data_IF_824388704763
#
_entry.id   IF_824388704763
#
_cell.length_a   1.000
_cell.length_b   1.000
_cell.length_c   1.000
_cell.angle_alpha   90.00
_cell.angle_beta   90.00
_cell.angle_gamma   90.00
#
_symmetry.space_group_name_H-M   'P 1'
#
loop_
_entity.id
_entity.type
_entity.pdbx_description
1 polymer ?
#
# COMPACT_ATOMS: atom_id res chain seq x y z
N UNK A 1 -24.83 52.19 -13.55
CA UNK A 1 -24.74 52.99 -14.65
C UNK A 1 -24.75 52.49 -15.95
N UNK A 2 -25.81 52.14 -16.98
CA UNK A 2 -25.93 51.38 -18.46
C UNK A 2 -24.79 51.97 -19.25
N UNK A 3 -24.38 51.46 -20.20
CA UNK A 3 -23.96 51.61 -21.40
C UNK A 3 -23.11 50.51 -21.73
N UNK A 4 -24.07 49.53 -23.26
CA UNK A 4 -24.15 49.23 -24.57
C UNK A 4 -23.92 49.99 -25.83
N UNK A 5 -23.23 49.28 -26.30
CA UNK A 5 -23.05 49.53 -27.65
C UNK A 5 -22.48 48.11 -28.31
N UNK A 6 -23.53 47.56 -29.12
CA UNK A 6 -24.02 47.80 -30.44
C UNK A 6 -23.05 47.50 -31.50
N UNK A 7 -23.41 45.84 -32.13
CA UNK A 7 -23.02 45.90 -33.76
C UNK A 7 -23.95 44.80 -34.00
N UNK A 8 -24.60 44.45 -34.28
CA UNK A 8 -25.66 43.62 -35.13
C UNK A 8 -24.56 43.63 -36.96
N UNK A 9 -24.43 42.33 -37.45
CA UNK A 9 -25.10 41.29 -37.82
C UNK A 9 -26.30 41.92 -39.60
N UNK A 10 -25.79 41.50 -40.53
CA UNK A 10 -26.06 40.57 -41.67
C UNK A 10 -25.80 40.68 -42.86
N UNK A 11 -25.28 39.55 -43.62
CA UNK A 11 -26.73 38.87 -44.09
C UNK A 11 -26.12 37.99 -45.35
N UNK A 12 -25.90 35.91 -44.83
CA UNK A 12 -26.48 35.18 -45.70
C UNK A 12 -25.35 34.65 -46.64
N UNK A 13 -25.58 33.57 -47.21
CA UNK A 13 -26.13 32.02 -47.36
C UNK A 13 -25.79 31.22 -47.41
N UNK A 14 -26.43 29.33 -47.53
CA UNK A 14 -26.45 28.30 -48.26
C UNK A 14 -25.35 27.30 -47.10
N UNK A 15 -26.23 26.53 -46.64
CA UNK A 15 -26.21 25.30 -46.49
C UNK A 15 -26.26 24.52 -47.87
N UNK A 16 -26.03 22.70 -47.71
CA UNK A 16 -25.73 21.82 -46.80
C UNK A 16 -24.66 20.79 -47.18
N UNK A 17 -24.41 19.94 -45.90
CA UNK A 17 -24.46 18.13 -46.54
C UNK A 17 -23.47 17.93 -46.90
N UNK A 18 -22.30 16.71 -46.31
CA UNK A 18 -22.60 15.41 -46.29
C UNK A 18 -21.27 14.60 -45.94
N UNK A 19 -21.98 13.00 -45.39
CA UNK A 19 -20.96 12.17 -44.75
C UNK A 19 -20.47 11.42 -45.95
N UNK A 20 -19.53 10.47 -45.75
CA UNK A 20 -18.57 9.28 -46.11
C UNK A 20 -18.16 9.19 -47.32
N UNK A 21 -16.72 8.70 -47.42
CA UNK A 21 -15.99 8.43 -48.35
C UNK A 21 -15.08 7.22 -47.68
N UNK A 22 -14.69 6.14 -47.85
CA UNK A 22 -13.90 5.37 -47.54
C UNK A 22 -12.60 5.33 -48.44
N UNK A 23 -11.30 5.65 -48.40
CA UNK A 23 -10.03 5.59 -49.24
C UNK A 23 -9.62 4.87 -49.04
N UNK A 24 -8.90 3.95 -49.52
CA UNK A 24 -8.12 2.93 -49.90
C UNK A 24 -7.28 3.33 -50.31
N UNK A 25 -5.59 3.60 -50.00
CA UNK A 25 -4.39 3.49 -50.43
C UNK A 25 -3.50 2.54 -50.50
N UNK A 26 -2.34 1.95 -50.83
CA UNK A 26 -1.45 1.25 -50.80
C UNK A 26 -0.11 1.57 -50.42
N UNK A 27 0.67 1.42 -49.98
CA UNK A 27 1.82 1.95 -49.38
C UNK A 27 2.97 1.63 -50.55
N UNK A 28 3.83 2.69 -51.00
CA UNK A 28 5.19 2.74 -51.59
C UNK A 28 6.24 2.46 -50.66
N UNK A 29 7.11 1.75 -50.89
CA UNK A 29 8.44 1.67 -50.76
C UNK A 29 9.27 3.04 -50.63
N UNK A 30 10.15 3.26 -49.82
CA UNK A 30 11.17 4.08 -49.53
C UNK A 30 12.05 3.00 -48.95
N UNK A 31 13.93 2.63 -49.51
CA UNK A 31 14.50 1.79 -48.76
C UNK A 31 15.32 3.12 -47.99
N UNK A 32 15.14 2.59 -46.53
CA UNK A 32 15.95 2.56 -45.47
C UNK A 32 17.20 1.90 -45.09
N UNK A 33 18.22 3.09 -45.74
CA UNK A 33 20.04 2.23 -46.23
C UNK A 33 20.28 1.69 -44.05
N UNK A 34 20.45 0.63 -44.12
CA UNK A 34 21.16 -0.16 -43.26
C UNK A 34 22.64 0.36 -42.81
N UNK A 35 22.76 1.02 -42.23
CA UNK A 35 23.95 1.16 -41.47
C UNK A 35 23.58 0.41 -40.25
N UNK A 36 24.49 -0.96 -40.10
CA UNK A 36 24.31 -1.53 -39.07
C UNK A 36 24.99 -1.07 -37.99
N UNK A 37 24.40 -1.12 -36.68
CA UNK A 37 25.33 -0.80 -35.53
C UNK A 37 26.73 -1.64 -35.34
N UNK A 38 27.47 -1.59 -35.32
CA UNK A 38 29.06 -2.17 -35.50
C UNK A 38 28.77 -3.11 -34.16
N UNK A 39 28.71 -4.37 -33.87
CA UNK A 39 28.53 -5.08 -33.62
C UNK A 39 29.41 -5.03 -32.09
N UNK A 40 28.76 -4.83 -31.06
CA UNK A 40 29.68 -4.72 -30.29
C UNK A 40 30.29 -6.47 -29.48
N UNK A 41 31.63 -6.41 -28.93
CA UNK A 41 32.02 -8.06 -28.81
C UNK A 41 30.72 -8.82 -28.10
N UNK A 42 30.35 -9.80 -28.01
CA UNK A 42 29.70 -10.20 -27.24
C UNK A 42 31.18 -11.47 -26.23
N UNK A 43 30.47 -10.40 -24.88
CA UNK A 43 31.18 -11.12 -23.83
C UNK A 43 31.28 -12.27 -23.97
N UNK A 44 32.89 -13.41 -23.28
CA UNK A 44 32.65 -14.74 -23.24
C UNK A 44 31.73 -14.83 -22.03
N UNK A 45 31.56 -14.29 -21.34
CA UNK A 45 30.72 -14.43 -20.08
C UNK A 45 29.44 -15.06 -20.31
N UNK A 46 28.34 -14.74 -21.60
CA UNK A 46 26.77 -14.98 -21.43
C UNK A 46 26.77 -16.37 -20.88
N UNK A 47 27.46 -17.54 -21.18
CA UNK A 47 27.11 -19.19 -21.36
C UNK A 47 27.30 -18.85 -19.79
N UNK A 48 28.01 -18.85 -18.97
CA UNK A 48 27.92 -18.30 -17.58
C UNK A 48 26.86 -17.93 -16.77
N UNK A 49 26.76 -16.68 -17.25
CA UNK A 49 25.96 -15.64 -16.80
C UNK A 49 24.48 -16.21 -16.83
N UNK A 50 23.98 -16.82 -18.06
CA UNK A 50 22.99 -17.64 -17.86
C UNK A 50 22.77 -18.56 -17.57
N UNK A 51 23.86 -19.55 -17.38
CA UNK A 51 23.62 -20.66 -16.35
C UNK A 51 23.44 -20.36 -14.69
N UNK A 52 24.15 -19.13 -14.16
CA UNK A 52 23.75 -18.70 -13.17
C UNK A 52 22.24 -18.24 -12.93
N UNK A 53 21.66 -17.46 -13.35
CA UNK A 53 20.45 -17.02 -13.75
C UNK A 53 19.35 -18.42 -13.53
N UNK A 54 19.66 -19.80 -14.77
CA UNK A 54 18.94 -20.95 -14.98
C UNK A 54 18.95 -21.62 -13.53
N UNK A 55 20.73 -21.70 -12.99
CA UNK A 55 20.25 -21.86 -11.42
C UNK A 55 19.20 -21.47 -10.48
N UNK A 56 19.33 -19.68 -10.24
CA UNK A 56 18.54 -19.03 -9.24
C UNK A 56 16.99 -19.15 -9.75
N UNK A 57 16.57 -19.73 -11.20
CA UNK A 57 15.12 -19.70 -11.68
C UNK A 57 14.85 -21.17 -10.28
N UNK A 58 15.83 -21.83 -10.91
CA UNK A 58 15.69 -23.07 -9.57
C UNK A 58 15.59 -23.37 -8.36
N UNK A 59 16.12 -22.00 -8.14
CA UNK A 59 16.26 -22.10 -6.34
C UNK A 59 17.57 -22.71 -5.81
N UNK A 60 18.35 -22.75 -6.58
CA UNK A 60 20.07 -23.46 -6.15
C UNK A 60 20.28 -22.11 -6.10
N UNK A 61 20.67 -21.40 -5.00
CA UNK A 61 20.88 -20.07 -5.00
C UNK A 61 22.74 -20.34 -4.62
N UNK A 62 22.69 -21.27 -4.03
CA UNK A 62 24.67 -21.48 -3.71
C UNK A 62 25.39 -21.44 -4.93
N UNK A 63 24.72 -22.92 -5.81
CA UNK A 63 25.44 -22.84 -6.92
C UNK A 63 25.38 -21.80 -8.04
N UNK A 64 23.92 -20.88 -7.80
CA UNK A 64 24.00 -19.90 -8.86
C UNK A 64 25.05 -18.28 -8.53
N UNK A 65 25.16 -18.12 -7.20
CA UNK A 65 26.28 -17.45 -6.82
C UNK A 65 27.32 -17.88 -7.09
N UNK A 66 28.06 -18.91 -7.03
CA UNK A 66 29.38 -19.07 -7.80
C UNK A 66 29.47 -19.47 -9.16
N UNK A 67 28.63 -19.54 -9.55
CA UNK A 67 28.88 -19.50 -11.37
C UNK A 67 27.91 -17.87 -11.58
N UNK A 68 27.74 -16.68 -10.88
CA UNK A 68 28.04 -15.46 -11.07
C UNK A 68 29.06 -15.01 -10.89
N UNK A 69 29.89 -15.66 -10.03
CA UNK A 69 31.28 -15.17 -9.55
C UNK A 69 32.45 -15.60 -10.51
N UNK A 70 32.06 -16.93 -10.97
CA UNK A 70 32.64 -17.53 -11.99
C UNK A 70 32.61 -16.99 -13.44
N UNK A 71 31.54 -16.20 -13.71
CA UNK A 71 31.32 -15.65 -14.88
C UNK A 71 32.44 -14.51 -15.11
N UNK A 72 33.22 -13.81 -13.88
CA UNK A 72 33.73 -12.60 -14.32
C UNK A 72 33.14 -11.66 -14.41
N UNK A 73 31.11 -11.46 -14.67
CA UNK A 73 30.63 -10.35 -14.67
C UNK A 73 30.10 -9.73 -13.92
N UNK A 74 30.37 -8.39 -13.22
CA UNK A 74 29.58 -7.84 -11.83
C UNK A 74 28.24 -8.18 -12.18
N UNK A 75 27.91 -6.97 -12.79
CA UNK A 75 26.41 -7.05 -12.89
C UNK A 75 25.92 -8.74 -13.28
N UNK A 76 26.43 -9.96 -13.52
CA UNK A 76 25.58 -10.81 -13.30
C UNK A 76 25.62 -11.24 -11.98
N UNK A 77 27.12 -11.15 -11.51
CA UNK A 77 26.69 -11.28 -9.87
C UNK A 77 25.54 -10.49 -9.22
N UNK A 78 25.71 -9.13 -8.91
CA UNK A 78 24.69 -8.38 -8.92
C UNK A 78 23.02 -8.88 -9.13
N UNK A 79 22.99 -9.38 -10.27
CA UNK A 79 21.96 -9.66 -10.56
C UNK A 79 21.08 -11.19 -9.97
N UNK A 80 21.67 -11.57 -9.87
CA UNK A 80 21.85 -12.97 -8.92
C UNK A 80 21.48 -12.38 -7.02
N UNK A 81 22.58 -11.37 -6.82
CA UNK A 81 22.31 -11.53 -5.16
C UNK A 81 21.03 -10.74 -5.17
N UNK A 82 20.72 -9.73 -5.89
CA UNK A 82 19.16 -8.98 -6.47
C UNK A 82 18.09 -10.19 -6.84
N UNK A 83 18.08 -10.79 -7.24
CA UNK A 83 17.04 -11.87 -7.26
C UNK A 83 17.07 -12.89 -6.08
N UNK A 84 18.65 -12.93 -5.49
CA UNK A 84 17.93 -13.94 -4.06
C UNK A 84 17.22 -13.22 -3.00
N UNK A 85 17.95 -11.69 -2.74
CA UNK A 85 17.51 -11.17 -1.80
C UNK A 85 16.59 -10.63 -1.49
N UNK A 86 15.91 -10.73 -2.41
CA UNK A 86 14.56 -9.92 -3.07
C UNK A 86 13.59 -11.21 -2.14
N UNK A 87 14.18 -12.07 -2.17
CA UNK A 87 12.87 -12.86 -1.29
C UNK A 87 12.72 -13.35 -0.02
N UNK A 88 11.48 -13.75 0.39
CA UNK A 88 11.50 -13.80 1.97
C UNK A 88 12.91 -14.98 2.50
N UNK A 89 13.21 -15.04 3.45
CA UNK A 89 14.24 -15.69 4.50
C UNK A 89 15.30 -16.56 3.38
N UNK A 90 15.83 -15.10 2.49
CA UNK A 90 17.24 -15.28 1.81
C UNK A 90 18.24 -16.30 2.59
N UNK A 91 18.10 -15.89 4.32
CA UNK A 91 19.00 -15.91 4.57
C UNK A 91 20.46 -14.98 5.01
N UNK A 92 20.31 -14.01 3.79
CA UNK A 92 21.17 -12.47 3.79
C UNK A 92 20.77 -11.95 5.34
N UNK A 93 22.46 -11.46 5.46
CA UNK A 93 22.81 -10.69 6.42
C UNK A 93 21.94 -9.33 5.89
N UNK A 94 21.38 -7.86 7.28
CA UNK A 94 20.74 -6.94 7.18
C UNK A 94 22.50 -6.10 6.37
N UNK A 95 23.54 -6.30 6.74
CA UNK A 95 24.75 -5.85 5.94
C UNK A 95 24.99 -6.32 4.34
N UNK A 96 24.78 -7.48 4.46
CA UNK A 96 24.53 -8.01 2.38
C UNK A 96 23.71 -7.10 1.78
N UNK A 97 22.55 -6.81 2.27
CA UNK A 97 21.40 -6.40 1.47
C UNK A 97 21.40 -4.70 1.50
N UNK A 98 21.80 -4.21 2.60
CA UNK A 98 22.22 -2.63 2.60
C UNK A 98 23.23 -2.45 1.82
N UNK A 99 24.38 -3.08 1.71
CA UNK A 99 25.48 -3.47 0.59
C UNK A 99 24.87 -3.17 -0.51
N UNK A 100 23.92 -3.80 -0.90
CA UNK A 100 23.49 -4.35 -2.38
C UNK A 100 22.38 -2.92 -3.32
N UNK A 101 21.63 -2.33 -1.96
CA UNK A 101 20.67 -1.62 -2.11
C UNK A 101 21.72 -0.45 -2.48
N UNK A 102 23.00 0.11 -1.92
CA UNK A 102 23.87 1.21 -1.85
C UNK A 102 24.62 0.68 -3.30
N UNK A 103 25.07 -0.18 -3.58
CA UNK A 103 25.53 -0.65 -5.09
C UNK A 103 24.57 -0.42 -5.84
N UNK A 104 23.18 -0.45 -6.30
CA UNK A 104 21.89 -0.27 -6.78
C UNK A 104 21.18 0.64 -6.84
N UNK A 105 21.22 2.06 -6.42
CA UNK A 105 20.05 2.88 -6.31
C UNK A 105 18.92 2.90 -7.13
N UNK A 106 18.97 2.87 -8.79
CA UNK A 106 17.94 2.69 -9.67
C UNK A 106 17.88 1.67 -10.12
N UNK A 107 17.96 0.10 -9.45
CA UNK A 107 17.39 -0.79 -9.70
C UNK A 107 15.93 -1.04 -8.98
N UNK A 108 14.87 -2.00 -10.00
CA UNK A 108 13.94 -2.11 -9.52
C UNK A 108 13.75 -2.73 -7.95
N UNK A 109 12.74 -2.34 -7.18
CA UNK A 109 12.06 -3.00 -6.12
C UNK A 109 12.72 -2.55 -4.88
N UNK A 110 13.20 -1.49 -5.05
CA UNK A 110 14.13 -1.18 -3.78
C UNK A 110 13.42 -0.87 -2.64
N UNK A 111 12.28 -0.63 -2.36
CA UNK A 111 10.95 -0.68 -1.49
C UNK A 111 11.45 -2.10 -1.07
N UNK A 112 11.37 -3.01 -2.02
CA UNK A 112 10.79 -4.65 -1.18
C UNK A 112 12.58 -4.88 -0.79
N UNK A 113 13.83 -4.46 -1.52
CA UNK A 113 14.74 -5.15 -0.75
C UNK A 113 15.09 -4.07 0.54
N UNK A 114 14.41 -3.06 0.98
CA UNK A 114 14.32 -2.40 2.44
C UNK A 114 14.16 -3.14 3.22
N UNK A 115 12.75 -3.89 2.48
CA UNK A 115 11.65 -4.42 3.78
C UNK A 115 12.53 -5.80 4.30
N UNK A 116 13.24 -6.07 3.24
CA UNK A 116 14.59 -7.56 3.09
C UNK A 116 15.14 -6.94 3.98
N UNK A 117 15.90 -5.71 4.00
CA UNK A 117 16.64 -5.45 4.76
C UNK A 117 16.14 -5.26 6.19
N UNK A 118 15.33 -4.64 6.45
CA UNK A 118 15.05 -4.70 8.09
C UNK A 118 14.06 -5.89 8.26
N UNK A 119 13.67 -6.79 7.77
CA UNK A 119 13.52 -8.10 7.94
C UNK A 119 14.69 -8.69 8.48
N UNK A 120 15.94 -8.67 7.84
CA UNK A 120 16.88 -9.23 8.35
C UNK A 120 18.10 -8.70 9.06
N UNK A 121 17.36 -7.84 9.84
CA UNK A 121 17.88 -6.68 10.88
C UNK A 121 18.06 -8.13 12.24
N UNK A 122 18.73 -8.41 13.25
CA UNK A 122 18.76 -9.32 13.98
C UNK A 122 19.80 -9.21 15.36
N UNK A 123 19.59 -9.44 16.59
CA UNK A 123 20.58 -9.24 18.03
C UNK A 123 21.79 -9.12 17.67
N UNK A 124 22.69 -9.62 16.41
CA UNK A 124 24.02 -9.62 15.85
C UNK A 124 24.29 -8.08 15.00
N UNK A 125 23.11 -7.55 14.79
CA UNK A 125 23.75 -6.35 14.20
C UNK A 125 23.90 -5.01 14.75
N UNK A 126 25.03 -4.35 14.71
CA UNK A 126 25.42 -3.53 15.45
C UNK A 126 24.29 -2.47 15.66
N UNK A 127 24.20 -1.90 16.27
CA UNK A 127 22.93 -0.02 16.32
C UNK A 127 23.97 0.77 15.69
N UNK A 128 25.21 0.92 16.09
CA UNK A 128 25.67 2.15 15.19
C UNK A 128 25.15 2.13 13.74
N UNK A 129 24.91 0.61 13.10
CA UNK A 129 24.94 0.25 11.72
C UNK A 129 23.29 0.36 11.60
N UNK A 130 22.63 0.51 12.53
CA UNK A 130 21.17 0.52 12.23
C UNK A 130 20.76 1.71 12.38
N UNK A 131 21.40 2.40 13.22
CA UNK A 131 21.15 4.75 13.72
C UNK A 131 21.78 4.98 11.83
N UNK A 132 22.63 4.59 11.60
CA UNK A 132 23.46 5.09 9.73
C UNK A 132 22.69 4.65 8.66
N UNK A 133 21.92 3.45 9.07
CA UNK A 133 20.96 2.81 8.02
C UNK A 133 19.26 3.93 7.63
N UNK A 134 19.03 4.43 9.09
CA UNK A 134 18.25 4.80 9.64
C UNK A 134 18.22 6.86 9.32
N UNK A 135 19.11 7.25 9.27
CA UNK A 135 19.96 8.50 8.76
C UNK A 135 19.15 8.30 7.38
N UNK A 136 19.13 7.85 6.28
CA UNK A 136 19.16 7.57 4.95
C UNK A 136 17.70 7.27 4.93
N UNK A 137 17.46 6.08 4.96
CA UNK A 137 16.19 5.50 4.97
C UNK A 137 15.22 5.27 5.86
N UNK A 138 13.83 5.73 5.85
CA UNK A 138 12.72 5.65 6.85
C UNK A 138 12.02 4.35 7.30
N UNK A 139 11.87 4.14 8.48
CA UNK A 139 11.50 3.00 8.54
C UNK A 139 10.13 2.17 7.38
N UNK A 140 10.21 1.06 7.13
CA UNK A 140 8.50 0.65 6.44
C UNK A 140 8.22 0.02 6.39
N UNK A 141 8.43 -0.83 7.74
CA UNK A 141 7.86 -2.00 8.45
C UNK A 141 8.21 -2.14 9.87
N UNK A 142 7.75 -3.07 10.56
CA UNK A 142 7.63 -3.42 12.03
C UNK A 142 8.52 -3.60 12.59
N UNK A 143 9.67 -4.73 11.99
CA UNK A 143 10.65 -4.84 11.77
C UNK A 143 12.18 -4.02 12.03
N UNK A 144 11.84 -2.91 11.54
CA UNK A 144 13.00 -2.00 11.02
C UNK A 144 12.36 -0.61 11.89
N UNK A 145 10.99 -0.50 12.09
CA UNK A 145 10.71 0.26 13.02
C UNK A 145 11.29 0.13 14.18
N UNK A 146 11.17 -1.01 14.67
CA UNK A 146 11.44 -1.46 16.46
C UNK A 146 12.84 -1.89 16.49
N UNK A 147 13.57 -1.76 15.39
CA UNK A 147 14.78 -2.10 14.94
C UNK A 147 15.55 -0.95 15.69
N UNK A 148 15.09 0.70 14.97
CA UNK A 148 15.46 1.59 15.03
C UNK A 148 14.88 2.31 16.58
N UNK A 149 14.41 2.04 16.93
CA UNK A 149 13.86 2.44 18.22
C UNK A 149 14.41 1.43 19.76
N UNK A 150 14.84 0.48 19.29
CA UNK A 150 15.71 -0.32 19.71
C UNK A 150 17.38 0.17 19.49
N UNK A 151 17.70 0.67 18.80
CA UNK A 151 18.81 1.67 18.87
C UNK A 151 19.24 2.93 19.19
N UNK A 152 18.05 3.65 19.17
CA UNK A 152 17.51 4.47 19.67
C UNK A 152 18.07 5.08 21.20
N UNK A 153 17.32 3.65 21.69
CA UNK A 153 17.12 3.72 23.26
C UNK A 153 19.07 3.16 23.73
N UNK A 154 19.42 2.53 22.92
CA UNK A 154 20.81 1.87 23.07
C UNK A 154 21.81 3.32 23.39
N UNK A 155 21.71 3.79 22.31
CA UNK A 155 22.45 5.11 22.35
C UNK A 155 21.87 6.34 23.18
N UNK A 156 21.03 6.06 24.03
CA UNK A 156 20.45 7.12 24.88
C UNK A 156 19.12 8.44 24.33
N UNK A 157 18.69 8.04 23.34
CA UNK A 157 18.01 8.69 22.63
C UNK A 157 16.58 8.42 23.15
N UNK A 158 15.80 8.60 24.00
CA UNK A 158 14.93 7.90 24.91
C UNK A 158 13.83 8.69 23.83
N UNK A 159 13.68 9.90 24.00
CA UNK A 159 12.36 10.96 22.93
C UNK A 159 12.23 10.04 21.95
N UNK A 160 13.07 10.06 20.61
CA UNK A 160 13.42 10.01 19.17
C UNK A 160 12.96 8.84 19.31
N UNK A 161 13.24 7.68 19.87
CA UNK A 161 12.99 5.96 20.33
C UNK A 161 11.35 5.84 20.41
N UNK A 162 10.88 6.65 21.46
CA UNK A 162 9.63 6.65 22.01
C UNK A 162 8.77 7.15 20.48
N UNK A 163 8.79 8.03 20.05
CA UNK A 163 8.31 8.54 18.97
C UNK A 163 8.37 7.85 18.03
N UNK A 164 9.58 6.61 17.77
CA UNK A 164 9.36 5.93 16.46
C UNK A 164 8.42 4.48 16.74
N UNK A 165 8.88 4.20 17.79
CA UNK A 165 8.07 2.81 18.55
C UNK A 165 6.20 3.02 18.53
N UNK A 166 5.65 4.38 18.87
CA UNK A 166 4.82 4.27 19.03
C UNK A 166 3.95 4.62 17.18
N UNK A 167 4.62 5.20 16.31
CA UNK A 167 4.48 5.78 14.97
C UNK A 167 4.32 4.49 14.77
N UNK A 168 5.27 3.06 14.86
CA UNK A 168 5.63 1.99 14.36
C UNK A 168 4.08 1.30 14.78
N UNK A 169 4.37 1.35 15.77
CA UNK A 169 3.05 0.42 16.62
C UNK A 169 1.29 1.09 16.18
N UNK A 170 1.41 2.29 15.76
CA UNK A 170 -0.04 2.91 15.02
C UNK A 170 -0.26 2.49 13.66
N UNK A 171 0.76 2.36 13.20
CA UNK A 171 0.59 2.38 11.73
C UNK A 171 1.33 1.13 10.74
N UNK A 172 2.31 0.26 11.52
CA UNK A 172 2.79 -0.88 10.98
C UNK A 172 2.10 -2.36 10.64
N UNK A 173 2.15 -3.22 10.11
CA UNK A 173 1.27 -4.32 10.50
C UNK A 173 2.03 -5.48 11.39
N UNK A 174 2.04 -6.30 11.93
CA UNK A 174 2.62 -7.15 12.79
C UNK A 174 2.15 -8.55 13.00
N UNK A 175 3.19 -9.16 12.40
CA UNK A 175 2.62 -10.85 12.52
C UNK A 175 2.06 -10.85 14.08
N UNK A 176 1.71 -11.98 14.64
CA UNK A 176 1.55 -12.23 15.98
C UNK A 176 2.69 -12.49 17.36
N UNK A 177 3.19 -13.48 16.68
CA UNK A 177 5.10 -13.02 17.12
C UNK A 177 5.84 -11.60 17.38
N UNK A 178 5.46 -10.85 16.27
CA UNK A 178 6.28 -9.56 16.76
C UNK A 178 5.37 -8.45 17.42
N UNK A 179 4.03 -8.84 17.20
CA UNK A 179 3.45 -8.04 18.14
C UNK A 179 3.43 -8.12 19.66
N UNK A 180 3.29 -9.45 19.97
CA UNK A 180 3.75 -10.46 21.11
C UNK A 180 4.77 -9.34 21.50
N UNK A 181 5.93 -9.98 21.06
CA UNK A 181 7.44 -9.73 21.48
C UNK A 181 7.34 -8.01 21.84
N UNK A 182 7.06 -7.31 20.71
CA UNK A 182 6.83 -5.67 20.74
C UNK A 182 6.17 -5.27 22.14
N UNK A 183 4.95 -5.33 22.07
CA UNK A 183 4.49 -5.43 23.22
C UNK A 183 5.16 -5.49 24.96
N UNK A 184 5.76 -7.12 24.90
CA UNK A 184 6.51 -7.61 25.92
C UNK A 184 7.69 -6.12 26.52
N UNK A 185 8.33 -5.33 25.38
CA UNK A 185 9.14 -4.65 25.62
C UNK A 185 8.26 -3.52 26.14
N UNK A 186 7.64 -2.50 25.13
CA UNK A 186 7.06 -1.06 24.91
C UNK A 186 5.69 -1.00 25.32
N UNK A 187 5.00 -1.77 26.15
CA UNK A 187 3.63 -1.87 26.37
C UNK A 187 3.52 -0.69 27.20
N UNK A 188 4.84 -0.10 28.06
CA UNK A 188 4.58 0.69 29.20
C UNK A 188 4.43 2.53 28.58
N UNK A 189 5.15 2.52 27.21
CA UNK A 189 5.34 3.78 26.62
C UNK A 189 3.97 4.41 25.60
N UNK A 190 3.10 3.04 25.50
CA UNK A 190 2.29 3.46 24.70
C UNK A 190 0.83 4.04 25.21
N UNK A 191 0.05 4.77 25.08
CA UNK A 191 -0.78 5.20 25.72
C UNK A 191 -2.13 4.87 25.00
N UNK A 192 -3.53 5.31 25.38
CA UNK A 192 -4.92 4.46 25.32
C UNK A 192 -5.04 4.66 23.52
N UNK A 193 -4.61 6.10 23.50
CA UNK A 193 -4.80 6.69 21.92
C UNK A 193 -4.24 6.29 21.14
N UNK A 194 -3.12 5.69 21.32
CA UNK A 194 -2.02 4.79 20.30
C UNK A 194 -2.59 3.46 20.02
N UNK A 195 -3.07 2.89 21.14
CA UNK A 195 -3.84 1.66 20.67
C UNK A 195 -5.15 2.08 19.84
N UNK A 196 -5.72 2.79 20.10
CA UNK A 196 -6.81 3.16 19.76
C UNK A 196 -6.86 3.60 18.55
N UNK A 197 -5.56 4.23 17.64
CA UNK A 197 -5.53 4.44 16.22
C UNK A 197 -5.00 3.41 15.54
N UNK A 198 -4.37 2.49 16.10
CA UNK A 198 -3.81 1.30 15.63
C UNK A 198 -4.92 0.48 15.17
N UNK A 199 -6.11 0.09 16.27
CA UNK A 199 -7.41 -0.36 16.26
C UNK A 199 -8.11 0.36 15.02
N UNK A 200 -8.32 1.59 14.96
CA UNK A 200 -9.00 2.40 13.86
C UNK A 200 -8.81 2.15 12.20
N UNK A 201 -7.36 2.18 12.53
CA UNK A 201 -6.93 1.70 10.95
C UNK A 201 -6.94 0.61 10.66
N UNK A 202 -6.34 -0.48 11.38
CA UNK A 202 -6.92 -2.08 11.36
C UNK A 202 -8.15 -2.19 10.58
N UNK A 203 -9.23 -1.66 11.39
CA UNK A 203 -10.35 -1.74 11.07
C UNK A 203 -10.92 -1.52 9.94
N UNK A 204 -10.02 -0.20 9.10
CA UNK A 204 -10.14 0.26 8.29
C UNK A 204 -9.82 -0.23 6.83
N UNK A 205 -8.41 -1.00 6.84
CA UNK A 205 -7.91 -1.89 6.55
C UNK A 205 -8.17 -3.20 6.22
N UNK A 206 -9.62 -4.24 7.09
CA UNK A 206 -9.98 -4.77 7.03
C UNK A 206 -9.54 -6.03 7.73
N UNK A 207 -8.48 -5.74 8.33
CA UNK A 207 -7.70 -6.73 9.30
C UNK A 207 -8.05 -6.83 10.73
N UNK A 208 -9.40 -7.51 10.01
CA UNK A 208 -10.42 -8.19 11.37
C UNK A 208 -9.29 -9.06 12.90
N UNK A 209 -8.61 -9.95 12.38
CA UNK A 209 -7.85 -10.54 13.35
C UNK A 209 -7.30 -9.60 13.98
N UNK A 210 -6.02 -8.80 13.82
CA UNK A 210 -5.45 -7.80 14.51
C UNK A 210 -5.73 -7.42 14.80
N UNK A 211 -7.66 -6.57 14.82
CA UNK A 211 -8.24 -5.39 15.55
C UNK A 211 -8.94 -6.25 16.59
N UNK A 212 -8.89 -7.57 16.28
CA UNK A 212 -9.74 -8.04 17.62
C UNK A 212 -8.56 -8.49 18.54
N UNK A 213 -7.01 -8.98 18.38
CA UNK A 213 -6.18 -8.82 19.58
C UNK A 213 -6.06 -7.53 19.96
N UNK A 214 -6.66 -6.46 19.65
CA UNK A 214 -6.38 -4.88 20.11
C UNK A 214 -7.79 -4.90 21.38
N UNK A 215 -8.47 -5.87 21.20
CA UNK A 215 -9.54 -5.79 21.94
C UNK A 215 -9.41 -5.65 23.17
N UNK A 216 -8.00 -6.50 24.06
CA UNK A 216 -7.34 -6.37 25.24
C UNK A 216 -6.58 -5.02 26.05
N UNK A 217 -6.59 -4.66 24.78
CA UNK A 217 -5.74 -2.78 25.15
C UNK A 217 -6.36 -1.66 24.91
N UNK A 218 -7.87 -1.87 24.41
CA UNK A 218 -8.43 -0.47 24.30
C UNK A 218 -9.14 -0.32 25.35
N UNK A 219 -10.01 0.86 25.59
CA UNK A 219 -11.16 1.17 27.03
C UNK A 219 -12.57 1.06 26.34
N UNK A 220 -13.01 0.77 27.18
CA UNK A 220 -14.58 0.34 27.10
C UNK A 220 -15.23 0.68 25.76
N UNK A 221 -15.35 1.96 25.39
CA UNK A 221 -15.93 2.94 24.15
C UNK A 221 -15.32 2.44 22.96
N UNK A 222 -14.05 2.35 22.95
CA UNK A 222 -13.03 1.96 21.83
C UNK A 222 -13.40 0.72 21.32
N UNK A 223 -13.86 -0.63 22.19
CA UNK A 223 -14.06 -1.73 22.29
C UNK A 223 -15.16 -2.07 22.15
N UNK A 224 -16.71 -1.09 21.99
CA UNK A 224 -17.94 -1.52 21.71
C UNK A 224 -18.11 -1.09 20.65
N UNK A 225 -17.16 0.09 20.05
CA UNK A 225 -16.88 0.47 18.29
C UNK A 225 -16.69 -0.56 17.89
N UNK A 226 -15.66 -1.13 17.84
CA UNK A 226 -14.71 -1.75 16.98
C UNK A 226 -15.63 -3.36 17.21
N UNK A 227 -16.00 -3.48 18.52
CA UNK A 227 -16.88 -4.70 18.02
C UNK A 227 -18.53 -5.03 17.18
N UNK A 228 -19.37 -3.59 17.25
CA UNK A 228 -20.24 -3.15 16.51
C UNK A 228 -19.76 -2.96 14.92
N UNK A 229 -18.65 -2.69 14.99
CA UNK A 229 -17.33 -2.67 13.26
C UNK A 229 -17.33 -4.53 12.92
N UNK A 230 -16.62 -4.98 13.59
CA UNK A 230 -16.36 -6.59 13.52
C UNK A 230 -17.76 -7.23 13.51
N UNK A 231 -18.64 -6.99 13.96
CA UNK A 231 -20.00 -7.60 13.75
C UNK A 231 -20.14 -7.77 12.36
N UNK A 232 -19.92 -6.28 12.03
CA UNK A 232 -20.71 -6.30 10.66
C UNK A 232 -19.78 -6.70 9.30
N UNK A 233 -18.68 -6.56 9.36
CA UNK A 233 -17.86 -7.07 9.08
C UNK A 233 -17.83 -8.68 8.76
N UNK A 234 -17.80 -9.11 9.38
CA UNK A 234 -17.98 -10.66 9.94
C UNK A 234 -19.48 -11.45 9.27
N UNK A 235 -20.46 -10.21 9.06
CA UNK A 235 -21.79 -10.36 9.25
C UNK A 235 -22.22 -11.31 10.11
N UNK A 236 -21.99 -11.26 11.51
CA UNK A 236 -22.45 -11.71 11.91
C UNK A 236 -23.78 -11.33 13.13
N UNK A 237 -23.90 -9.93 12.48
CA UNK A 237 -25.23 -9.21 13.11
C UNK A 237 -25.40 -8.22 12.23
N UNK A 238 -26.61 -7.32 12.78
CA UNK A 238 -27.76 -6.51 11.41
C UNK A 238 -26.50 -4.81 12.13
N UNK A 239 -27.25 -4.09 11.31
CA UNK A 239 -26.80 -2.50 11.47
C UNK A 239 -27.41 -1.89 13.12
N UNK A 240 -28.79 -2.47 13.26
CA UNK A 240 -29.45 -2.62 13.82
C UNK A 240 -28.98 -2.62 15.88
N UNK A 241 -28.46 -3.72 15.43
CA UNK A 241 -27.80 -4.61 16.48
C UNK A 241 -26.24 -3.99 16.83
N UNK A 242 -25.57 -3.50 15.89
CA UNK A 242 -24.48 -2.79 15.84
C UNK A 242 -24.43 -1.53 16.42
N UNK A 243 -25.61 -0.76 16.03
CA UNK A 243 -26.22 0.50 16.57
C UNK A 243 -26.19 0.67 18.09
N UNK A 244 -27.11 -0.43 18.48
CA UNK A 244 -27.34 -1.06 20.07
C UNK A 244 -26.59 -1.11 20.76
N UNK A 245 -25.24 -1.50 20.14
CA UNK A 245 -24.22 -1.67 21.04
C UNK A 245 -23.15 -0.97 21.40
N UNK A 246 -23.53 0.29 20.80
CA UNK A 246 -22.71 1.52 20.94
C UNK A 246 -23.40 2.94 21.96
N UNK A 247 -22.71 3.30 22.47
CA UNK A 247 -22.91 4.33 22.98
C UNK A 247 -23.64 5.25 22.14
N UNK A 248 -24.64 6.53 21.97
CA UNK A 248 -25.30 7.43 21.56
C UNK A 248 -24.46 8.08 20.57
N UNK A 249 -23.28 8.86 21.20
CA UNK A 249 -22.32 9.75 20.54
C UNK A 249 -21.38 8.94 19.33
N UNK A 250 -21.18 7.87 19.59
CA UNK A 250 -21.04 6.72 18.44
C UNK A 250 -21.70 6.73 17.48
N UNK A 251 -22.52 6.53 17.55
CA UNK A 251 -23.68 5.78 16.19
C UNK A 251 -23.41 6.48 14.66
N UNK A 252 -22.81 8.03 14.91
CA UNK A 252 -22.21 8.31 14.08
C UNK A 252 -20.87 9.01 13.74
N UNK A 253 -19.96 7.74 14.00
CA UNK A 253 -18.68 7.26 14.05
C UNK A 253 -18.75 6.89 12.50
N UNK A 254 -17.57 7.89 11.26
CA UNK A 254 -17.94 7.48 9.89
C UNK A 254 -17.21 6.00 10.09
N UNK A 255 -16.02 5.36 10.53
CA UNK A 255 -15.84 4.10 10.75
C UNK A 255 -16.72 2.91 10.85
N UNK A 256 -18.29 3.21 11.53
CA UNK A 256 -19.50 2.46 11.95
C UNK A 256 -20.43 2.69 10.80
N UNK A 257 -20.67 3.61 10.31
CA UNK A 257 -21.59 4.24 9.39
C UNK A 257 -21.41 3.20 8.29
N UNK A 258 -20.04 4.05 7.47
CA UNK A 258 -19.25 2.81 6.63
C UNK A 258 -19.60 1.40 6.54
N UNK A 259 -19.22 0.45 7.87
CA UNK A 259 -19.63 -0.52 8.00
C UNK A 259 -21.15 -0.81 8.05
N UNK A 260 -22.22 -0.36 7.95
CA UNK A 260 -23.14 -0.60 8.37
C UNK A 260 -24.04 -0.35 6.35
N UNK A 261 -23.12 0.84 5.82
CA UNK A 261 -23.33 0.99 4.42
C UNK A 261 -22.71 -0.42 3.82
N UNK A 262 -21.95 -0.94 4.02
CA UNK A 262 -21.10 -2.13 3.05
C UNK A 262 -22.04 -3.00 3.69
N UNK A 263 -22.24 -3.27 4.81
CA UNK A 263 -23.79 -3.95 5.40
C UNK A 263 -25.05 -4.62 4.13
N UNK A 264 -25.59 -3.12 3.81
CA UNK A 264 -26.86 -3.02 3.34
C UNK A 264 -26.17 -3.07 2.18
N UNK A 265 -25.35 -2.58 1.47
CA UNK A 265 -25.04 -3.16 0.32
C UNK A 265 -24.81 -4.76 -0.33
N UNK A 266 -23.99 -5.41 0.67
CA UNK A 266 -23.93 -6.59 0.44
C UNK A 266 -25.19 -7.74 0.83
N UNK A 267 -26.30 -7.42 1.74
CA UNK A 267 -27.53 -7.54 1.63
C UNK A 267 -28.81 -7.33 0.20
N UNK A 268 -27.91 -6.42 -0.55
CA UNK A 268 -28.58 -5.93 -1.62
C UNK A 268 -29.95 -4.79 -1.21
N UNK A 269 -29.95 -4.85 -0.04
CA UNK A 269 -30.49 -3.31 0.63
C UNK A 269 -30.24 -2.03 -0.05
N UNK A 270 -30.62 -1.90 -1.19
CA UNK A 270 -30.25 -0.81 -2.00
C UNK A 270 -30.79 1.02 -1.72
N UNK A 271 -32.29 1.30 -0.95
CA UNK A 271 -32.58 1.71 -0.61
C UNK A 271 -31.99 2.39 0.54
N UNK A 272 -31.89 1.54 2.20
CA UNK A 272 -31.22 1.98 3.02
C UNK A 272 -29.91 2.25 2.97
N UNK A 273 -28.86 1.91 2.44
CA UNK A 273 -27.96 2.15 1.37
C UNK A 273 -27.68 3.66 1.21
N UNK A 274 -28.40 3.82 -0.24
CA UNK A 274 -28.85 4.85 -0.69
C UNK A 274 -29.17 6.11 0.30
N UNK A 275 -30.07 5.75 1.42
CA UNK A 275 -30.21 6.71 2.34
C UNK A 275 -29.56 7.49 3.40
N UNK A 276 -28.51 5.93 3.77
CA UNK A 276 -27.55 6.76 4.61
C UNK A 276 -26.07 7.50 4.06
N UNK A 277 -26.27 7.20 2.54
CA UNK A 277 -25.77 7.85 1.92
C UNK A 277 -25.70 9.26 1.65
N UNK A 278 -27.03 9.47 1.87
CA UNK A 278 -27.15 11.22 1.83
C UNK A 278 -27.27 11.53 3.11
N UNK A 279 -26.93 11.19 4.46
CA UNK A 279 -26.97 11.49 6.06
C UNK A 279 -25.51 11.54 5.94
N UNK A 280 -24.42 10.95 5.45
CA UNK A 280 -23.07 10.93 5.58
C UNK A 280 -22.70 11.96 5.55
N UNK A 281 -21.05 12.43 5.97
CA UNK A 281 -20.87 13.61 5.99
C UNK A 281 -19.84 13.58 4.64
N UNK A 282 -19.38 14.24 3.45
CA UNK A 282 -18.96 14.66 2.34
C UNK A 282 -17.27 14.20 2.52
N UNK A 283 -17.09 14.91 3.15
CA UNK A 283 -15.19 14.35 3.98
C UNK A 283 -15.13 13.61 5.15
N UNK A 284 -15.06 12.74 4.50
CA UNK A 284 -14.58 10.98 5.76
C UNK A 284 -13.21 10.80 5.64
N UNK A 285 -12.53 10.81 6.68
CA UNK A 285 -11.05 10.09 6.86
C UNK A 285 -10.40 9.17 5.47
N UNK A 286 -11.15 8.59 5.15
CA UNK A 286 -10.77 7.37 3.79
C UNK A 286 -12.13 7.88 2.29
N UNK A 287 -11.42 9.01 2.12
CA UNK A 287 -12.38 9.24 0.67
C UNK A 287 -12.33 8.47 -0.10
N UNK A 288 -11.22 7.92 -0.38
CA UNK A 288 -11.04 7.11 -1.23
C UNK A 288 -12.03 5.57 -1.18
N UNK A 289 -12.18 4.97 -0.33
CA UNK A 289 -12.83 3.77 0.33
C UNK A 289 -14.59 4.32 0.19
N UNK A 290 -14.82 5.55 0.32
CA UNK A 290 -16.26 6.05 0.66
C UNK A 290 -16.47 6.33 -1.13
N UNK A 291 -15.64 6.79 -1.87
CA UNK A 291 -16.18 6.74 -3.62
C UNK A 291 -15.82 5.16 -4.19
N UNK A 292 -15.51 4.26 -3.42
CA UNK A 292 -15.70 3.09 -4.14
C UNK A 292 -17.43 2.81 -3.98
N UNK A 293 -17.66 3.04 -2.81
CA UNK A 293 -19.12 2.80 -2.03
C UNK A 293 -20.34 3.40 -2.72
N UNK A 294 -20.42 5.03 -2.89
CA UNK A 294 -20.67 5.96 -3.41
C UNK A 294 -21.19 5.27 -4.91
N UNK A 295 -20.06 5.34 -5.61
CA UNK A 295 -19.80 4.72 -7.46
C UNK A 295 -20.86 3.75 -7.46
N UNK A 296 -20.22 2.63 -6.70
CA UNK A 296 -20.99 1.51 -6.47
C UNK A 296 -23.13 2.00 -6.61
N UNK A 297 -22.91 2.74 -5.05
CA UNK A 297 -24.64 2.97 -4.88
C UNK A 297 -25.31 3.72 -6.01
N UNK A 298 -24.67 4.82 -6.82
CA UNK A 298 -25.04 5.64 -8.03
C UNK A 298 -25.54 4.81 -9.03
N UNK A 299 -24.56 3.81 -9.44
CA UNK A 299 -24.88 3.03 -10.79
C UNK A 299 -26.49 2.04 -10.48
N UNK A 300 -26.32 1.66 -8.90
CA UNK A 300 -27.16 0.56 -8.57
C UNK A 300 -28.67 1.94 -8.58
N UNK A 301 -28.47 2.68 -8.39
CA UNK A 301 -29.75 4.10 -8.35
C UNK A 301 -30.36 3.89 -9.99
N UNK A 302 -29.63 4.33 -10.68
CA UNK A 302 -29.39 4.74 -11.76
C UNK A 302 -30.16 3.07 -12.29
N UNK A 303 -30.10 1.91 -12.20
CA UNK A 303 -30.61 0.77 -12.40
C UNK A 303 -32.05 1.01 -12.02
N UNK A 304 -31.94 1.66 -10.83
CA UNK A 304 -33.60 1.06 -10.05
C UNK A 304 -34.11 2.38 -10.67
N UNK A 305 -33.56 2.86 -11.36
CA UNK A 305 -34.60 4.53 -11.59
C UNK A 305 -34.21 5.97 -10.95
N UNK A 306 -33.81 5.75 -10.31
CA UNK A 306 -33.41 6.97 -9.31
C UNK A 306 -32.42 7.62 -9.46
N UNK A 307 -32.91 8.19 -10.31
CA UNK A 307 -31.79 9.31 -10.70
C UNK A 307 -31.23 10.58 -10.36
N UNK A 308 -32.28 11.06 -9.55
CA UNK A 308 -32.15 12.31 -8.84
C UNK A 308 -31.09 11.74 -7.77
N UNK A 309 -31.52 10.37 -7.30
CA UNK A 309 -30.03 10.13 -5.94
C UNK A 309 -29.17 9.20 -6.25
N UNK A 310 -28.36 9.32 -7.96
CA UNK A 310 -27.57 8.87 -8.05
C UNK A 310 -26.29 10.26 -8.26
N UNK A 311 -26.82 11.77 -8.44
CA UNK A 311 -25.97 12.75 -8.40
C UNK A 311 -26.17 13.81 -7.28
#
# INVERSE_FOLDING_TARGET
>A
MRFLVLLGILLTLAQPGAAWAKSKAKPGAHPVAKTAPKQAAVPKGIGKAAEALILAEREKWAEAHKMAETSGDPLTVKLVRWLDFSRPNSGASFSQIASLIGETPGWPQQTLLQRRAEEAISSATPSEQILDWFASHAPIGADGGTAFGNALLNAGRTEEAHAVLKKTWANEDFGILQERQFLSKFREILSQDDHRARMMRLLWEGQTQSAERMMLFADAETRHLAHARLMLMKQKGTPAQALESVHEHLRSDPGLVFECLRWYRRKDMNEEAIRLLRTSPPDSERPELWWTERSIMARRALQMGFVSEAY
#
